data_IF_435719614886
#
_entry.id   IF_435719614886
#
_cell.length_a   1.000
_cell.length_b   1.000
_cell.length_c   1.000
_cell.angle_alpha   90.00
_cell.angle_beta   90.00
_cell.angle_gamma   90.00
#
_symmetry.space_group_name_H-M   'P 1'
#
loop_
_entity.id
_entity.type
_entity.pdbx_description
1 polymer ?
#
# COMPACT_ATOMS: atom_id res chain seq x y z
N UNK A 1 -11.32 -24.36 -25.98
CA UNK A 1 -10.09 -22.79 -25.96
C UNK A 1 -11.60 -21.89 -25.29
N UNK A 2 -12.60 -22.25 -25.15
CA UNK A 2 -13.67 -21.53 -24.64
C UNK A 2 -13.56 -21.82 -23.35
N UNK A 3 -13.79 -22.62 -22.88
CA UNK A 3 -13.46 -23.43 -20.75
C UNK A 3 -12.37 -22.57 -20.60
N UNK A 4 -11.28 -22.42 -21.10
CA UNK A 4 -9.93 -21.56 -20.45
C UNK A 4 -11.02 -19.66 -20.54
N UNK A 5 -11.66 -19.06 -21.03
CA UNK A 5 -12.38 -17.47 -20.94
C UNK A 5 -13.06 -18.27 -19.96
N UNK A 6 -13.96 -18.76 -19.88
CA UNK A 6 -14.74 -18.56 -18.61
C UNK A 6 -14.20 -19.00 -17.04
N UNK A 7 -13.67 -19.88 -17.18
CA UNK A 7 -12.42 -20.04 -16.07
C UNK A 7 -11.75 -18.60 -15.46
N UNK A 8 -11.81 -18.03 -16.23
CA UNK A 8 -10.88 -16.18 -15.76
C UNK A 8 -11.81 -15.17 -15.98
N UNK A 9 -13.09 -15.20 -15.65
CA UNK A 9 -13.80 -14.21 -15.13
C UNK A 9 -14.98 -14.97 -13.93
N UNK A 10 -14.61 -15.97 -13.59
CA UNK A 10 -14.90 -16.49 -12.48
C UNK A 10 -14.24 -16.71 -11.27
N UNK A 11 -12.67 -16.31 -11.24
CA UNK A 11 -11.56 -15.89 -10.52
C UNK A 11 -11.03 -14.56 -10.56
N UNK A 12 -11.48 -13.20 -9.93
CA UNK A 12 -11.28 -12.17 -10.09
C UNK A 12 -9.62 -11.55 -9.74
N UNK A 13 -9.07 -12.74 -8.34
CA UNK A 13 -7.88 -13.01 -8.15
C UNK A 13 -6.94 -13.18 -9.33
N UNK A 14 -7.29 -14.13 -10.36
CA UNK A 14 -6.78 -14.61 -11.53
C UNK A 14 -6.50 -13.81 -12.38
N UNK A 15 -7.50 -13.19 -12.80
CA UNK A 15 -7.38 -11.79 -13.75
C UNK A 15 -6.75 -10.81 -13.58
N UNK A 16 -6.60 -10.50 -12.53
CA UNK A 16 -6.04 -9.64 -11.37
C UNK A 16 -4.04 -9.75 -11.79
N UNK A 17 -4.04 -11.19 -11.54
CA UNK A 17 -2.93 -12.24 -11.41
C UNK A 17 -1.96 -11.62 -13.26
N UNK A 18 -3.21 -12.13 -13.89
CA UNK A 18 -2.63 -12.14 -15.20
C UNK A 18 -2.64 -10.55 -15.81
N UNK A 19 -3.49 -9.88 -15.76
CA UNK A 19 -3.01 -8.29 -15.91
C UNK A 19 -1.67 -7.75 -15.67
N UNK A 20 -1.01 -8.04 -14.28
CA UNK A 20 -0.25 -7.45 -13.38
C UNK A 20 0.80 -8.07 -14.27
N UNK A 21 1.02 -9.42 -14.22
CA UNK A 21 2.44 -10.40 -15.05
C UNK A 21 2.25 -9.82 -16.41
N UNK A 22 0.93 -9.59 -17.01
CA UNK A 22 1.23 -9.44 -18.57
C UNK A 22 2.16 -8.07 -18.68
N UNK A 23 0.96 -6.78 -17.73
CA UNK A 23 1.85 -5.21 -17.65
C UNK A 23 3.25 -5.80 -17.12
N UNK A 24 3.50 -6.33 -16.18
CA UNK A 24 4.98 -6.46 -16.08
C UNK A 24 5.98 -6.56 -17.40
N UNK A 25 5.26 -7.87 -17.67
CA UNK A 25 6.73 -8.18 -19.13
C UNK A 25 6.30 -7.10 -19.75
N UNK A 26 5.11 -6.32 -20.64
CA UNK A 26 4.94 -5.73 -21.88
C UNK A 26 5.91 -4.30 -21.06
N UNK A 27 5.67 -3.92 -20.12
CA UNK A 27 6.57 -2.61 -19.64
C UNK A 27 7.83 -2.47 -19.71
N UNK A 28 8.22 -4.05 -19.31
CA UNK A 28 9.63 -4.27 -18.88
C UNK A 28 10.39 -4.62 -20.38
N UNK A 29 9.61 -5.04 -21.33
CA UNK A 29 10.05 -4.78 -22.70
C UNK A 29 10.17 -4.23 -23.69
N UNK A 30 9.05 -2.88 -22.98
CA UNK A 30 9.08 -1.62 -23.84
C UNK A 30 10.15 -0.53 -22.98
N UNK A 31 10.67 -0.28 -21.78
CA UNK A 31 11.27 -0.01 -20.81
C UNK A 31 12.98 -0.40 -20.94
N UNK A 32 12.84 -1.59 -21.54
CA UNK A 32 14.63 -2.09 -21.86
C UNK A 32 15.39 -1.07 -23.13
N UNK A 33 14.23 -0.91 -23.77
CA UNK A 33 15.11 -0.55 -25.64
C UNK A 33 15.69 0.81 -25.33
N UNK A 34 14.50 2.04 -24.35
CA UNK A 34 14.75 3.14 -24.57
C UNK A 34 14.64 4.18 -23.24
N UNK A 35 15.41 5.38 -23.01
CA UNK A 35 14.83 6.13 -22.29
C UNK A 35 15.73 5.85 -20.84
N UNK A 36 14.87 6.85 -19.90
CA UNK A 36 15.46 6.91 -18.05
C UNK A 36 16.12 5.90 -17.25
N UNK A 37 14.39 4.72 -18.10
CA UNK A 37 14.57 3.58 -17.27
C UNK A 37 15.28 2.53 -17.58
N UNK A 38 16.48 2.32 -18.65
CA UNK A 38 16.92 1.55 -19.49
C UNK A 38 17.67 0.53 -18.43
N UNK A 39 18.23 1.80 -17.48
CA UNK A 39 19.39 0.97 -16.19
C UNK A 39 18.15 -0.14 -15.48
N UNK A 40 16.93 -0.27 -15.06
CA UNK A 40 16.42 -0.84 -14.46
C UNK A 40 15.25 -0.63 -14.98
N UNK A 41 15.04 -2.21 -16.30
CA UNK A 41 13.61 -1.86 -16.79
C UNK A 41 12.08 -3.06 -16.08
N UNK A 42 13.20 -3.31 -14.81
CA UNK A 42 12.05 -4.38 -13.95
C UNK A 42 11.47 -3.73 -12.73
N UNK A 43 12.10 -3.11 -12.29
CA UNK A 43 11.87 -2.07 -11.06
C UNK A 43 10.82 -1.39 -12.02
N UNK A 44 11.11 -0.38 -12.96
CA UNK A 44 10.17 0.24 -13.44
C UNK A 44 8.62 -0.19 -13.96
N UNK A 45 8.92 -1.24 -14.87
CA UNK A 45 7.91 -1.90 -14.70
C UNK A 45 6.71 -2.67 -13.43
N UNK A 46 7.71 -2.92 -12.47
CA UNK A 46 6.81 -3.26 -11.33
C UNK A 46 6.06 -2.14 -10.42
N UNK A 47 7.20 -0.33 -10.24
CA UNK A 47 6.43 0.40 -9.75
C UNK A 47 5.16 1.04 -10.90
N UNK A 48 4.88 0.65 -12.33
CA UNK A 48 3.52 0.79 -12.96
C UNK A 48 2.77 0.12 -12.72
N UNK A 49 2.94 -1.36 -12.50
CA UNK A 49 2.13 -2.42 -12.04
C UNK A 49 1.18 -2.26 -10.51
N UNK A 50 2.23 -1.58 -9.79
CA UNK A 50 2.12 -1.22 -8.13
C UNK A 50 1.07 0.13 -8.36
N UNK A 51 1.10 1.22 -9.35
CA UNK A 51 0.70 2.16 -9.00
C UNK A 51 -0.82 1.82 -9.90
N UNK A 52 -0.83 0.68 -10.91
CA UNK A 52 -2.63 0.34 -11.08
C UNK A 52 -2.94 -0.60 -9.78
N UNK A 53 -2.18 -1.35 -9.59
CA UNK A 53 -3.35 -2.14 -8.33
C UNK A 53 -3.37 -1.03 -7.42
N UNK A 54 -2.91 -0.45 -6.70
CA UNK A 54 -3.21 0.52 -5.64
C UNK A 54 -4.23 1.80 -5.80
N UNK A 55 -4.07 2.34 -6.87
CA UNK A 55 -5.39 2.82 -7.56
C UNK A 55 -6.90 2.27 -7.80
N UNK A 56 -6.63 0.99 -8.14
CA UNK A 56 -7.96 0.30 -8.00
C UNK A 56 -8.17 -0.27 -6.61
N UNK A 57 -7.33 -0.93 -5.55
CA UNK A 57 -6.87 -1.67 -4.46
C UNK A 57 -7.73 -0.25 -3.87
N UNK A 58 -7.47 1.21 -3.27
CA UNK A 58 -7.47 2.46 -2.97
C UNK A 58 -8.85 3.11 -3.21
N UNK A 59 -8.87 3.02 -4.73
CA UNK A 59 -10.29 3.53 -4.81
C UNK A 59 -11.74 2.57 -4.71
N UNK A 60 -11.68 1.03 -4.43
CA UNK A 60 -12.53 0.30 -4.18
C UNK A 60 -12.78 0.40 -2.92
N UNK A 61 -11.40 0.24 -1.86
CA UNK A 61 -11.41 0.35 -0.86
C UNK A 61 -11.85 1.18 -0.16
N UNK A 62 -12.01 2.49 -0.63
CA UNK A 62 -11.96 3.79 -0.49
C UNK A 62 -13.94 4.20 -0.19
N UNK A 63 -14.17 3.60 -1.52
CA UNK A 63 -15.67 3.60 -1.57
C UNK A 63 -16.31 2.85 -0.74
N UNK A 64 -16.51 1.56 -0.61
CA UNK A 64 -16.79 0.45 0.30
C UNK A 64 -16.55 0.48 1.52
N UNK A 65 -15.45 1.54 2.15
CA UNK A 65 -15.45 2.18 3.25
C UNK A 65 -16.29 3.06 4.12
N UNK A 66 -16.73 3.76 2.98
CA UNK A 66 -18.04 5.09 2.92
C UNK A 66 -19.22 4.47 3.10
N UNK A 67 -19.16 3.83 2.05
CA UNK A 67 -20.64 3.59 2.01
C UNK A 67 -21.01 2.42 2.07
N UNK A 68 -20.39 1.37 2.41
CA UNK A 68 -21.02 0.40 2.79
C UNK A 68 -20.63 -0.30 4.62
N UNK A 69 -18.96 0.02 4.78
CA UNK A 69 -19.18 -0.19 5.69
C UNK A 69 -19.92 0.61 6.96
N UNK A 70 -19.87 1.13 6.90
CA UNK A 70 -20.63 2.06 8.35
C UNK A 70 -22.56 1.85 8.44
N UNK A 71 -22.95 1.22 7.71
CA UNK A 71 -23.83 -0.01 7.92
C UNK A 71 -24.20 -1.30 8.02
N UNK A 72 -22.79 -1.26 8.53
CA UNK A 72 -23.01 -2.82 9.32
C UNK A 72 -23.43 -2.97 10.52
N UNK A 73 -23.99 -4.08 11.34
CA UNK A 73 -24.52 -4.38 12.30
C UNK A 73 -23.42 -5.03 13.23
N UNK A 74 -23.01 -6.09 12.39
CA UNK A 74 -21.70 -7.28 12.95
C UNK A 74 -20.29 -6.70 12.21
N UNK A 75 -19.55 -6.15 12.58
CA UNK A 75 -18.39 -5.88 12.25
C UNK A 75 -17.53 -7.06 11.89
N UNK A 76 -17.84 -7.88 12.51
CA UNK A 76 -16.51 -9.19 12.44
C UNK A 76 -17.16 -10.40 11.43
N UNK A 77 -18.61 -10.50 11.16
CA UNK A 77 -18.97 -11.76 10.82
C UNK A 77 -20.34 -11.24 9.33
N UNK A 78 -20.72 -10.21 9.51
CA UNK A 78 -21.57 -9.88 8.60
C UNK A 78 -21.19 -9.30 6.92
N UNK A 79 -21.73 -9.78 6.27
CA UNK A 79 -20.79 -9.90 4.77
C UNK A 79 -20.98 -9.00 3.70
N UNK A 80 -19.91 -8.33 3.74
CA UNK A 80 -20.01 -7.03 2.33
C UNK A 80 -19.81 -7.53 1.09
N UNK A 81 -20.34 -6.56 -0.19
CA UNK A 81 -20.54 -7.21 -0.85
C UNK A 81 -18.86 -6.55 -1.46
N UNK A 82 -18.11 -5.21 -1.27
CA UNK A 82 -17.10 -4.50 -1.04
C UNK A 82 -15.98 -5.26 -0.89
N UNK A 83 -16.20 -5.96 0.10
CA UNK A 83 -15.25 -6.86 1.03
C UNK A 83 -14.24 -7.63 -0.07
N UNK A 84 -14.90 -8.71 -0.57
CA UNK A 84 -14.43 -9.82 -1.95
C UNK A 84 -13.68 -8.92 -2.83
N UNK A 85 -14.48 -8.06 -3.50
CA UNK A 85 -14.18 -7.15 -4.37
C UNK A 85 -13.01 -6.88 -4.39
N UNK A 86 -12.57 -5.83 -3.05
CA UNK A 86 -11.17 -4.98 -2.72
C UNK A 86 -10.21 -6.47 -2.21
N UNK A 87 -10.54 -7.80 -1.70
CA UNK A 87 -9.65 -8.16 -1.01
C UNK A 87 -9.26 -9.40 -2.30
N UNK A 88 -9.97 -9.46 -3.47
CA UNK A 88 -9.50 -10.52 -4.67
C UNK A 88 -8.63 -9.38 -5.53
N UNK A 89 -8.89 -8.22 -5.63
CA UNK A 89 -7.65 -7.29 -6.44
C UNK A 89 -6.73 -7.36 -5.41
N UNK A 90 -6.72 -7.31 -4.25
CA UNK A 90 -5.34 -7.08 -2.62
C UNK A 90 -4.71 -8.55 -3.08
N UNK A 91 -5.07 -9.80 -3.12
CA UNK A 91 -4.63 -10.62 -2.82
C UNK A 91 -3.73 -11.35 -4.25
N UNK A 92 -4.36 -10.56 -5.54
CA UNK A 92 -3.53 -10.86 -6.92
C UNK A 92 -2.43 -10.43 -6.91
N UNK A 93 -2.40 -8.08 -6.17
CA UNK A 93 -1.37 -7.53 -6.10
C UNK A 93 -0.33 -7.99 -5.06
N UNK A 94 -0.44 -8.82 -3.71
CA UNK A 94 0.35 -9.40 -3.01
C UNK A 94 1.24 -10.39 -3.04
N UNK A 95 0.04 -11.20 -3.80
CA UNK A 95 0.61 -12.38 -4.38
C UNK A 95 2.03 -11.68 -5.34
N UNK A 96 1.99 -11.13 -6.61
CA UNK A 96 2.63 -10.61 -7.55
C UNK A 96 3.85 -9.95 -6.68
N UNK A 97 3.24 -8.89 -6.18
CA UNK A 97 4.47 -7.81 -5.09
C UNK A 97 5.49 -8.85 -4.18
N UNK A 98 4.76 -9.81 -3.85
CA UNK A 98 5.63 -10.74 -2.72
C UNK A 98 7.02 -11.26 -3.70
N UNK A 99 6.40 -11.96 -4.84
CA UNK A 99 7.06 -12.61 -5.77
C UNK A 99 8.40 -11.23 -6.48
N UNK A 100 7.68 -10.36 -7.08
CA UNK A 100 8.75 -9.10 -6.93
C UNK A 100 9.40 -8.91 -6.02
N UNK A 101 9.47 -8.83 -5.08
CA UNK A 101 10.22 -8.37 -3.57
C UNK A 101 11.30 -9.80 -3.58
N UNK A 102 10.71 -10.88 -3.80
CA UNK A 102 11.71 -11.81 -4.03
C UNK A 102 12.68 -11.70 -5.20
N UNK A 103 12.48 -11.55 -6.41
CA UNK A 103 13.07 -11.33 -7.41
C UNK A 103 13.63 -10.17 -7.56
N UNK A 104 13.59 -9.03 -7.44
CA UNK A 104 14.10 -7.56 -7.87
C UNK A 104 15.27 -7.25 -6.54
N UNK A 105 15.87 -7.62 -6.83
CA UNK A 105 17.00 -7.15 -5.50
C UNK A 105 16.60 -6.07 -5.04
N UNK A 106 16.54 -4.81 -5.32
CA UNK A 106 16.02 -3.42 -4.90
C UNK A 106 15.14 -3.32 -4.10
N UNK A 107 13.94 -4.36 -4.25
CA UNK A 107 12.87 -4.69 -3.00
C UNK A 107 12.77 -5.46 -2.37
N UNK A 108 14.21 -6.15 -2.16
CA UNK A 108 14.26 -7.19 -1.24
C UNK A 108 14.65 -7.06 0.16
N UNK A 109 13.78 -6.02 0.84
CA UNK A 109 13.89 -5.73 2.38
C UNK A 109 13.60 -6.82 3.49
N UNK A 110 13.32 -7.01 4.10
CA UNK A 110 13.24 -8.31 5.20
C UNK A 110 11.73 -7.63 5.58
N UNK A 111 11.73 -6.68 5.79
CA UNK A 111 10.31 -5.73 6.28
C UNK A 111 9.42 -5.96 5.33
N UNK A 112 9.99 -5.85 4.16
CA UNK A 112 9.07 -6.09 2.85
C UNK A 112 8.23 -7.45 2.57
N UNK A 113 9.32 -8.53 2.89
CA UNK A 113 8.98 -9.85 2.53
C UNK A 113 8.06 -9.98 3.51
N UNK A 114 8.11 -9.59 5.08
CA UNK A 114 7.29 -9.86 6.13
C UNK A 114 6.02 -9.35 5.95
N UNK A 115 6.07 -8.02 5.45
CA UNK A 115 4.53 -7.07 4.76
C UNK A 115 3.82 -7.53 4.14
N UNK A 116 4.40 -8.03 2.60
CA UNK A 116 3.55 -9.07 1.46
C UNK A 116 3.26 -10.44 2.08
N UNK A 117 3.85 -11.38 2.74
CA UNK A 117 3.49 -12.41 3.56
C UNK A 117 2.34 -12.54 4.24
N UNK A 118 2.59 -11.16 5.29
CA UNK A 118 1.00 -11.03 6.07
C UNK A 118 0.12 -10.72 4.93
N UNK A 119 0.45 -9.78 4.59
CA UNK A 119 -0.77 -9.31 3.72
C UNK A 119 -1.21 -10.56 2.46
N UNK A 120 -0.57 -11.45 2.19
CA UNK A 120 -1.35 -12.43 1.28
C UNK A 120 -1.98 -13.33 2.06
N UNK A 121 -1.67 -14.03 3.34
CA UNK A 121 -2.13 -14.50 4.26
C UNK A 121 -3.71 -14.07 4.73
N UNK A 122 -3.58 -12.64 5.06
CA UNK A 122 -4.49 -12.30 5.59
C UNK A 122 -5.78 -12.22 3.99
N UNK A 123 -5.38 -11.60 3.29
CA UNK A 123 -6.34 -10.94 2.35
C UNK A 123 -7.06 -12.86 1.52
N UNK A 124 -6.00 -13.88 1.70
CA UNK A 124 -6.61 -15.12 1.41
C UNK A 124 -7.46 -15.65 2.73
N UNK A 125 -7.13 -15.25 4.40
CA UNK A 125 -8.30 -16.27 5.03
C UNK A 125 -10.00 -14.91 5.15
N UNK A 126 -9.81 -13.71 4.72
CA UNK A 126 -10.96 -12.77 4.50
C UNK A 126 -11.45 -13.73 3.55
N UNK A 127 -11.26 -13.96 2.01
CA UNK A 127 -12.08 -14.43 1.36
C UNK A 127 -12.22 -16.28 1.88
N UNK A 128 -11.47 -16.71 2.76
CA UNK A 128 -12.08 -18.09 2.32
C UNK A 128 -13.09 -18.44 4.18
N UNK A 129 -13.03 -17.27 5.04
CA UNK A 129 -13.43 -17.35 6.44
C UNK A 129 -14.50 -16.50 6.50
N UNK A 130 -14.58 -15.29 5.74
CA UNK A 130 -15.49 -14.59 5.65
C UNK A 130 -15.28 -13.38 6.90
N UNK A 131 -14.44 -13.56 8.02
CA UNK A 131 -13.89 -12.77 8.76
C UNK A 131 -13.22 -11.34 8.58
N UNK A 132 -13.99 -10.55 8.94
CA UNK A 132 -13.52 -9.29 9.09
C UNK A 132 -13.75 -8.16 7.99
N UNK A 133 -14.90 -8.88 7.10
CA UNK A 133 -15.26 -7.82 5.76
C UNK A 133 -15.41 -6.71 6.49
N UNK A 134 -16.30 -6.13 6.98
CA UNK A 134 -15.88 -4.66 7.46
C UNK A 134 -14.73 -4.07 7.50
N UNK A 135 -13.69 -4.76 8.27
CA UNK A 135 -12.29 -4.45 8.30
C UNK A 135 -11.42 -4.37 7.06
N UNK A 136 -11.79 -5.98 6.44
CA UNK A 136 -11.13 -5.68 4.88
C UNK A 136 -10.96 -4.40 4.03
N UNK A 137 -12.34 -3.73 3.84
CA UNK A 137 -12.34 -2.64 3.03
C UNK A 137 -11.35 -1.36 3.27
N UNK A 138 -10.90 -1.44 4.91
CA UNK A 138 -10.04 -0.30 5.43
C UNK A 138 -8.69 -1.28 5.31
N UNK A 139 -8.33 -1.85 5.46
CA UNK A 139 -6.59 -2.38 5.81
C UNK A 139 -6.28 -3.18 4.59
N UNK A 140 -7.13 -3.69 3.52
CA UNK A 140 -6.22 -3.91 2.62
C UNK A 140 -6.96 -3.39 1.42
N UNK A 141 -7.63 -2.33 1.77
CA UNK A 141 -8.37 -1.66 0.49
C UNK A 141 -8.08 0.18 0.61
N UNK A 142 -8.53 0.89 1.52
CA UNK A 142 -8.53 2.47 1.86
C UNK A 142 -7.14 2.74 1.88
N UNK A 143 -6.36 1.58 2.85
CA UNK A 143 -5.05 2.06 3.18
C UNK A 143 -4.12 2.09 2.25
N UNK A 144 -3.84 1.46 1.18
CA UNK A 144 -3.58 2.00 -0.31
C UNK A 144 -3.46 2.83 -1.05
N UNK A 145 -4.74 3.93 -0.55
CA UNK A 145 -4.66 5.41 -0.94
C UNK A 145 -3.19 6.12 -1.14
N UNK A 146 -2.29 5.52 0.26
CA UNK A 146 -0.96 6.70 0.50
C UNK A 146 -0.22 5.78 -0.57
N UNK A 147 -0.47 4.47 -1.28
CA UNK A 147 0.80 4.02 -1.70
C UNK A 147 0.41 4.62 -3.60
N UNK A 148 -0.43 5.09 -4.15
CA UNK A 148 -0.17 5.85 -5.20
C UNK A 148 0.83 6.73 -5.38
N UNK A 149 0.56 7.87 -4.58
CA UNK A 149 1.77 8.85 -4.53
C UNK A 149 3.26 8.14 -4.33
N UNK A 150 3.45 7.10 -3.17
CA UNK A 150 4.51 6.43 -3.34
C UNK A 150 4.64 6.09 -4.57
N UNK A 151 4.59 5.41 -4.98
CA UNK A 151 4.89 4.33 -6.54
C UNK A 151 5.76 5.21 -7.39
N UNK A 152 5.30 6.88 -7.24
CA UNK A 152 5.91 7.96 -8.27
C UNK A 152 7.38 8.25 -7.68
N UNK A 153 7.30 8.27 -6.12
CA UNK A 153 8.58 8.82 -5.05
C UNK A 153 9.13 7.76 -5.61
N UNK A 154 8.77 6.62 -5.80
CA UNK A 154 9.85 5.27 -6.04
C UNK A 154 10.56 5.08 -7.42
N UNK A 155 9.57 5.68 -8.33
CA UNK A 155 10.70 6.20 -9.71
C UNK A 155 11.68 6.86 -9.65
N UNK A 156 10.97 8.23 -8.87
CA UNK A 156 12.24 9.10 -8.88
C UNK A 156 13.76 8.59 -8.41
N UNK A 157 13.33 8.50 -6.87
CA UNK A 157 14.30 7.62 -5.80
C UNK A 157 15.33 6.95 -6.69
N UNK A 158 14.85 5.89 -7.60
CA UNK A 158 15.49 4.94 -8.15
C UNK A 158 16.31 5.78 -9.68
N UNK A 159 15.55 6.46 -10.59
CA UNK A 159 15.63 6.84 -11.58
C UNK A 159 16.38 8.37 -11.64
N UNK A 160 17.22 8.90 -11.17
CA UNK A 160 18.00 10.77 -10.64
C UNK A 160 17.79 11.36 -11.93
N UNK A 161 18.04 11.00 -12.70
CA UNK A 161 18.25 11.14 -13.75
C UNK A 161 16.84 12.10 -14.44
N UNK A 162 16.00 11.20 -14.51
CA UNK A 162 14.62 11.75 -14.79
C UNK A 162 13.90 12.16 -13.39
N UNK A 163 14.21 12.30 -11.91
CA UNK A 163 13.84 13.16 -11.42
C UNK A 163 14.59 14.83 -10.98
N UNK A 164 15.58 14.63 -11.79
CA UNK A 164 16.25 16.08 -12.19
C UNK A 164 15.79 16.87 -13.01
N UNK A 165 15.05 16.51 -14.19
CA UNK A 165 13.79 16.64 -14.97
C UNK A 165 12.34 17.23 -14.07
N UNK A 166 12.31 16.32 -13.26
CA UNK A 166 10.85 16.94 -12.88
C UNK A 166 10.93 17.10 -11.35
N UNK A 167 11.98 17.79 -11.03
CA UNK A 167 11.81 18.11 -9.52
C UNK A 167 10.71 18.36 -8.74
N UNK A 168 9.69 19.39 -9.83
CA UNK A 168 8.82 19.79 -9.15
C UNK A 168 7.40 18.80 -8.54
N UNK A 169 7.19 17.92 -9.56
CA UNK A 169 6.41 16.92 -9.65
C UNK A 169 7.09 15.52 -8.66
N UNK A 170 8.61 14.91 -8.44
CA UNK A 170 8.92 14.60 -7.06
C UNK A 170 8.37 15.34 -5.64
N UNK A 171 8.93 16.62 -5.62
CA UNK A 171 8.32 16.88 -4.46
C UNK A 171 7.16 17.51 -4.17
N UNK A 172 6.17 17.37 -4.99
CA UNK A 172 4.90 17.23 -4.61
C UNK A 172 4.05 15.89 -4.45
N UNK A 173 5.31 14.84 -4.94
CA UNK A 173 4.69 13.57 -4.67
C UNK A 173 5.45 12.88 -3.10
N UNK A 174 6.65 13.52 -2.88
CA UNK A 174 6.85 13.35 -1.54
C UNK A 174 5.95 14.01 -0.76
N UNK A 175 5.81 14.91 -0.95
CA UNK A 175 4.66 15.53 0.09
C UNK A 175 3.43 15.05 0.21
N UNK A 176 2.99 14.96 -1.04
CA UNK A 176 1.61 13.97 -1.46
C UNK A 176 1.77 12.56 -0.28
N UNK A 177 2.62 12.03 -0.70
CA UNK A 177 2.83 10.55 0.06
C UNK A 177 2.72 10.96 1.10
N UNK A 178 3.84 12.08 1.82
CA UNK A 178 3.93 11.53 3.45
C UNK A 178 2.61 12.40 4.27
N UNK A 179 1.66 12.99 3.77
CA UNK A 179 0.64 13.87 3.89
C UNK A 179 -0.42 12.26 4.11
N UNK A 180 -0.57 11.62 3.40
CA UNK A 180 -1.65 10.85 3.24
C UNK A 180 -1.44 9.43 3.88
N UNK A 181 0.08 9.00 3.78
CA UNK A 181 0.82 8.47 4.96
C UNK A 181 0.42 8.76 6.59
N UNK A 182 0.77 9.88 6.95
CA UNK A 182 0.60 10.17 8.19
C UNK A 182 -0.84 9.67 8.88
N UNK A 183 -1.72 10.65 7.76
CA UNK A 183 -3.20 10.48 8.25
C UNK A 183 -3.77 9.23 8.35
N UNK A 184 -3.56 8.71 6.97
CA UNK A 184 -4.05 7.26 7.27
C UNK A 184 -3.78 6.33 7.67
N UNK A 185 -2.75 5.82 7.47
CA UNK A 185 -1.69 4.96 8.25
C UNK A 185 -1.20 5.05 9.70
N UNK A 186 -1.15 6.73 9.52
CA UNK A 186 0.00 7.02 10.74
C UNK A 186 -0.88 7.19 12.14
N UNK A 187 -2.64 7.82 11.99
CA UNK A 187 -3.34 8.26 12.92
C UNK A 187 -4.77 7.59 12.87
N UNK A 188 -5.23 7.53 11.72
CA UNK A 188 -6.58 6.96 11.16
C UNK A 188 -5.93 4.99 11.48
N UNK A 189 -5.46 4.18 10.62
CA UNK A 189 -5.15 2.90 10.83
C UNK A 189 -5.33 2.52 12.87
N UNK A 190 -4.71 3.07 13.22
CA UNK A 190 -4.38 2.99 14.58
C UNK A 190 -5.80 2.51 15.30
N UNK A 191 -6.45 3.73 14.72
CA UNK A 191 -8.05 4.30 15.72
C UNK A 191 -8.98 3.03 14.55
N UNK A 192 -8.96 2.43 13.98
CA UNK A 192 -9.75 1.65 13.43
C UNK A 192 -9.17 0.13 13.66
N UNK A 193 -7.89 0.11 14.38
CA UNK A 193 -7.16 -0.86 14.50
C UNK A 193 -7.77 -1.49 16.33
N UNK A 194 -8.10 -0.16 16.85
CA UNK A 194 -8.29 0.13 18.69
C UNK A 194 -9.76 -0.76 18.52
N UNK A 195 -10.97 -0.17 16.96
CA UNK A 195 -12.41 -0.57 17.06
C UNK A 195 -12.01 -1.88 17.27
N UNK A 196 -11.46 -2.50 15.58
CA UNK A 196 -11.37 -4.10 15.67
C UNK A 196 -11.14 -5.04 16.68
N UNK A 197 -9.85 -4.55 17.66
CA UNK A 197 -9.04 -5.29 18.52
C UNK A 197 -10.51 -4.76 19.82
N UNK A 198 -11.41 -4.11 20.27
CA UNK A 198 -12.97 -3.89 20.83
C UNK A 198 -13.23 -5.17 20.71
N UNK A 199 -14.08 -4.61 19.30
CA UNK A 199 -14.93 -6.12 18.63
C UNK A 199 -14.69 -7.86 18.82
N UNK A 200 -13.38 -7.52 18.58
CA UNK A 200 -12.46 -9.19 18.82
C UNK A 200 -12.58 -9.61 20.01
N UNK A 201 -11.89 -9.14 20.60
CA UNK A 201 -12.05 -8.33 22.72
C UNK A 201 -13.66 -9.41 23.19
N UNK A 202 -14.67 -8.17 22.50
CA UNK A 202 -15.97 -8.68 22.98
C UNK A 202 -16.73 -10.31 22.84
N UNK A 203 -16.04 -10.54 21.15
CA UNK A 203 -16.61 -11.71 21.00
C UNK A 203 -15.32 -12.94 21.54
N UNK A 204 -14.53 -12.56 21.79
CA UNK A 204 -13.75 -14.04 22.55
C UNK A 204 -13.89 -14.11 23.99
N UNK A 205 -14.15 -12.63 24.36
CA UNK A 205 -15.17 -13.09 25.42
C UNK A 205 -15.91 -13.66 26.15
N UNK A 206 -17.31 -13.22 25.22
CA UNK A 206 -18.76 -13.82 25.21
C UNK A 206 -18.93 -15.20 24.31
N UNK A 207 -17.64 -16.09 24.28
CA UNK A 207 -17.68 -16.86 23.37
C UNK A 207 -18.03 -17.31 21.70
N UNK A 208 -18.31 -16.42 21.40
CA UNK A 208 -19.52 -15.91 20.22
C UNK A 208 -18.54 -15.94 19.11
N UNK A 209 -16.92 -16.54 18.66
CA UNK A 209 -16.07 -16.00 18.16
C UNK A 209 -16.05 -17.36 17.35
N UNK A 210 -16.76 -17.73 15.93
CA UNK A 210 -16.43 -18.80 15.29
C UNK A 210 -14.88 -19.14 14.72
N UNK A 211 -14.10 -18.62 14.91
CA UNK A 211 -12.78 -19.07 15.18
C UNK A 211 -11.91 -18.81 15.78
N UNK A 212 -11.76 -18.91 17.12
CA UNK A 212 -10.72 -18.39 17.58
C UNK A 212 -9.04 -18.04 17.67
N UNK A 213 -9.01 -19.27 16.93
CA UNK A 213 -7.48 -19.00 16.04
C UNK A 213 -7.64 -18.00 15.24
N UNK A 214 -8.68 -17.76 14.03
CA UNK A 214 -9.39 -16.85 13.17
C UNK A 214 -8.37 -14.94 13.72
N UNK A 215 -9.59 -15.01 14.84
CA UNK A 215 -9.69 -14.14 15.58
C UNK A 215 -7.94 -13.83 15.93
N UNK A 216 -7.14 -14.60 16.85
CA UNK A 216 -6.35 -14.67 17.56
C UNK A 216 -5.08 -14.19 16.45
N UNK A 217 -4.92 -14.76 14.99
CA UNK A 217 -4.25 -14.48 13.52
C UNK A 217 -4.19 -13.27 13.15
N UNK A 218 -5.56 -12.73 13.04
CA UNK A 218 -5.56 -11.54 12.49
C UNK A 218 -5.26 -10.19 13.92
N UNK A 219 -5.35 -10.92 14.74
CA UNK A 219 -5.26 -10.09 16.26
C UNK A 219 -3.65 -9.55 15.90
N UNK A 220 -2.90 -10.61 16.16
CA UNK A 220 -1.42 -10.63 15.86
C UNK A 220 -0.80 -10.15 14.49
N UNK A 221 -1.23 -10.25 13.98
CA UNK A 221 -0.88 -9.74 12.09
C UNK A 221 -1.51 -7.96 12.40
N UNK A 222 -2.12 -7.88 13.09
CA UNK A 222 -2.38 -6.64 13.12
C UNK A 222 -1.90 -5.69 13.60
N UNK A 223 -1.27 -5.90 14.85
CA UNK A 223 -0.07 -5.21 15.77
C UNK A 223 1.35 -5.60 15.29
N UNK A 224 1.36 -6.19 14.21
CA UNK A 224 2.82 -6.62 13.39
C UNK A 224 2.75 -5.60 12.57
N UNK A 225 1.92 -5.84 11.71
CA UNK A 225 1.56 -4.22 10.44
C UNK A 225 1.45 -2.81 11.53
N UNK A 226 0.59 -2.50 12.36
CA UNK A 226 0.89 -1.06 13.47
C UNK A 226 2.29 -0.88 13.55
N UNK A 227 2.99 -1.76 14.56
CA UNK A 227 4.20 -1.50 14.35
C UNK A 227 5.08 -1.34 13.10
N UNK A 228 4.99 -1.98 12.41
CA UNK A 228 5.79 -1.56 10.91
C UNK A 228 5.17 -0.17 10.35
N UNK A 229 4.15 0.26 10.50
CA UNK A 229 3.19 1.26 9.72
C UNK A 229 3.64 2.65 10.94
N UNK A 230 4.21 2.20 12.01
CA UNK A 230 4.83 2.89 12.94
C UNK A 230 6.41 3.27 12.48
N UNK A 231 6.66 1.99 12.68
CA UNK A 231 8.18 2.50 11.99
C UNK A 231 8.34 3.25 10.80
N UNK A 232 7.73 3.17 9.62
CA UNK A 232 7.77 3.62 8.57
C UNK A 232 7.69 5.04 8.61
N UNK A 233 6.44 5.22 9.41
CA UNK A 233 6.10 6.71 9.75
C UNK A 233 7.07 7.58 10.24
N UNK A 234 7.91 6.78 11.50
CA UNK A 234 9.11 7.41 12.07
C UNK A 234 10.20 7.95 10.79
N UNK A 235 10.21 7.09 9.52
CA UNK A 235 11.30 7.45 8.85
C UNK A 235 11.21 8.58 8.09
N UNK A 236 9.25 8.81 7.53
CA UNK A 236 9.05 9.85 7.16
C UNK A 236 8.85 11.17 7.93
N UNK A 237 8.45 10.95 9.18
CA UNK A 237 8.74 12.55 10.11
C UNK A 237 10.49 12.62 10.13
N UNK A 238 11.07 11.89 10.56
CA UNK A 238 12.72 12.49 10.18
C UNK A 238 13.06 13.04 8.86
N UNK A 239 13.04 12.10 7.91
CA UNK A 239 12.84 12.91 6.45
C UNK A 239 12.07 14.47 6.13
N UNK A 240 10.76 14.67 6.85
CA UNK A 240 10.35 15.97 6.80
C UNK A 240 10.77 16.80 7.62
N UNK A 241 11.49 16.48 8.90
CA UNK A 241 11.87 17.19 9.51
C UNK A 241 13.64 17.55 9.22
N UNK A 242 14.76 16.62 8.48
CA UNK A 242 15.72 16.81 7.66
C UNK A 242 15.01 18.00 7.05
N UNK A 243 14.40 17.88 6.06
CA UNK A 243 14.28 18.64 4.74
C UNK A 243 13.65 20.43 5.13
N UNK A 244 13.03 20.70 6.88
CA UNK A 244 12.61 21.76 7.47
C UNK A 244 14.17 22.65 7.61
N UNK A 245 15.17 21.52 8.11
CA UNK A 245 16.44 22.03 8.95
C UNK A 245 17.14 22.72 7.69
N UNK A 246 16.69 21.84 6.24
CA UNK A 246 18.05 22.13 5.17
C UNK A 246 17.94 23.30 4.80
N UNK A 247 15.97 23.79 4.80
CA UNK A 247 15.53 25.09 4.27
C UNK A 247 16.17 26.09 4.95
N UNK A 248 15.61 25.64 6.41
CA UNK A 248 16.50 26.68 7.24
C UNK A 248 17.76 27.41 6.67
N UNK A 249 18.49 26.13 6.99
CA UNK A 249 20.01 26.61 6.49
C UNK A 249 20.26 27.71 5.58
N UNK A 250 19.21 27.06 4.08
CA UNK A 250 20.03 27.66 2.84
C UNK A 250 19.55 29.49 2.92
N UNK A 251 18.19 29.62 3.52
CA UNK A 251 17.94 30.92 4.22
C UNK A 251 18.78 31.74 5.07
N UNK A 252 19.31 31.31 5.79
CA UNK A 252 20.57 31.77 6.31
C UNK A 252 21.66 32.70 6.05
N UNK A 253 22.02 31.44 5.30
CA UNK A 253 23.13 31.94 3.49
C UNK A 253 22.58 32.66 2.84
N UNK A 254 21.66 32.74 2.60
CA UNK A 254 21.22 33.99 1.55
C UNK A 254 21.07 35.61 2.22
N UNK A 255 20.58 35.86 3.72
CA UNK A 255 20.55 36.36 4.23
C UNK A 255 21.90 37.10 4.31
N UNK A 256 23.38 36.44 4.85
CA UNK A 256 24.08 36.67 5.23
C UNK A 256 25.16 36.86 4.02
N UNK A 257 24.80 36.37 2.67
CA UNK A 257 25.34 36.87 1.91
C UNK A 257 24.79 38.16 1.29
N UNK A 258 23.73 38.38 1.34
CA UNK A 258 23.37 40.20 1.20
C UNK A 258 23.58 41.37 1.93
N UNK A 259 24.34 40.88 3.37
CA UNK A 259 24.39 41.63 3.94
C UNK A 259 26.17 41.65 3.93
N UNK A 260 26.89 40.99 3.70
CA UNK A 260 28.24 41.43 3.33
C UNK A 260 28.41 42.13 1.77
N UNK A 261 27.41 42.00 0.87
CA UNK A 261 27.61 42.92 -0.27
C UNK A 261 27.43 44.18 0.48
N UNK A 262 26.62 44.63 0.74
CA UNK A 262 26.07 46.10 1.27
C UNK A 262 26.46 46.73 1.59
N UNK A 263 28.63 46.55 2.17
CA UNK A 263 29.72 47.08 2.79
C UNK A 263 30.68 47.35 2.06
#
# INVERSE_FOLDING_TARGET
>A
MVDALELSMENPTFVWLLFLTTCQIFTQVVASKRGPFVSDPALFAHQVCAFFATCAIGGYGTYYWYTEANDVHDRLYDVMVGAPVVTHINLAFQIFDFFATLLIADLRKPEMVVHHTLAVLLAFFVLRDAYGHYYACFFLGMTEVSAIPLCIVDVFKHFRGFAAQHDGINTLMRVLFAFSFLIIRGIYWPTVSYRYFMDTAACLQKGTCHNNAMAIFFSVSNVLLTLLQWYWASLIVRALVKMAKSGNNVKKDVESSKDTKAN
#
